data_IF_606883133994
#
_entry.id   IF_606883133994
#
_cell.length_a   1.000
_cell.length_b   1.000
_cell.length_c   1.000
_cell.angle_alpha   90.00
_cell.angle_beta   90.00
_cell.angle_gamma   90.00
#
_symmetry.space_group_name_H-M   'P 1'
#
loop_
_entity.id
_entity.type
_entity.pdbx_description
1 polymer ?
#
# COMPACT_ATOMS: atom_id res chain seq x y z
N UNK A 1 19.55 -0.04 -1.11
CA UNK A 1 18.14 -0.51 -0.94
C UNK A 1 17.20 0.51 -0.67
N UNK A 2 16.46 0.74 -1.96
CA UNK A 2 15.55 2.10 -1.98
C UNK A 2 14.22 1.65 -1.59
N UNK A 3 13.77 1.84 -0.91
CA UNK A 3 11.97 1.65 -0.43
C UNK A 3 11.88 2.20 -2.07
N UNK A 4 10.36 1.57 -2.10
CA UNK A 4 10.10 1.78 -3.25
C UNK A 4 9.02 2.59 -2.62
N UNK A 5 8.72 3.85 -2.78
CA UNK A 5 7.49 4.87 -3.07
C UNK A 5 6.66 4.94 -3.96
N UNK A 6 5.58 4.23 -4.24
CA UNK A 6 4.35 3.94 -5.15
C UNK A 6 4.23 5.57 -5.91
N UNK A 7 4.24 5.53 -7.02
CA UNK A 7 4.27 7.01 -7.72
C UNK A 7 2.52 7.59 -7.57
N UNK A 8 2.79 8.94 -6.91
CA UNK A 8 1.39 9.65 -6.72
C UNK A 8 0.46 9.57 -7.66
N UNK A 9 -1.27 8.53 -7.41
CA UNK A 9 -1.74 9.32 -8.64
C UNK A 9 -2.85 7.89 -9.53
N UNK A 10 -2.13 6.74 -8.44
CA UNK A 10 -2.52 5.67 -8.76
C UNK A 10 -3.75 5.35 -7.61
N UNK A 11 -5.10 5.60 -7.94
CA UNK A 11 -6.48 5.45 -7.30
C UNK A 11 -6.21 3.95 -6.44
N UNK A 12 -5.04 4.22 -5.27
CA UNK A 12 -5.37 3.19 -4.39
C UNK A 12 -6.95 2.68 -4.13
N UNK A 13 -7.31 1.40 -4.07
CA UNK A 13 -8.78 1.15 -3.85
C UNK A 13 -8.90 1.64 -2.34
N UNK A 14 -10.24 2.21 -2.63
CA UNK A 14 -10.10 2.73 -1.04
C UNK A 14 -9.85 2.15 -0.19
N UNK A 15 -8.82 2.10 0.87
CA UNK A 15 -8.28 1.80 1.75
C UNK A 15 -9.39 1.53 2.31
N UNK A 16 -9.99 0.20 2.42
CA UNK A 16 -11.01 0.16 3.36
C UNK A 16 -10.92 0.53 4.88
N UNK A 17 -11.45 1.60 5.46
CA UNK A 17 -11.20 2.25 6.80
C UNK A 17 -10.80 1.00 7.30
N UNK A 18 -8.87 1.29 8.18
CA UNK A 18 -8.73 -0.28 9.19
C UNK A 18 -9.65 0.15 10.00
N UNK A 19 -11.09 -0.26 10.10
CA UNK A 19 -11.94 -0.53 11.33
C UNK A 19 -11.02 -1.23 12.18
N UNK A 20 -10.55 -0.46 13.56
CA UNK A 20 -10.02 -0.73 14.60
C UNK A 20 -10.79 -1.62 15.26
N UNK A 21 -10.21 -2.19 15.71
CA UNK A 21 -11.45 -3.47 16.43
C UNK A 21 -11.79 -3.13 17.77
N UNK A 22 -12.97 -3.49 18.05
CA UNK A 22 -13.83 -2.96 19.58
C UNK A 22 -12.92 -3.09 20.38
N UNK A 23 -12.59 -1.79 21.13
CA UNK A 23 -11.59 -1.51 22.48
C UNK A 23 -11.98 -2.81 22.94
N UNK A 24 -12.74 -3.62 23.46
CA UNK A 24 -13.65 -4.84 24.62
C UNK A 24 -12.63 -5.72 23.98
N UNK A 25 -12.12 -6.00 22.60
CA UNK A 25 -11.55 -6.70 22.07
C UNK A 25 -10.11 -7.03 22.32
N UNK A 26 -9.63 -5.20 22.02
CA UNK A 26 -8.29 -4.74 22.19
C UNK A 26 -7.72 -5.29 23.59
N UNK A 27 -8.42 -4.85 24.25
CA UNK A 27 -8.38 -5.34 25.80
C UNK A 27 -8.22 -7.20 25.87
N UNK A 28 -8.64 -7.61 25.42
CA UNK A 28 -8.97 -9.17 25.60
C UNK A 28 -7.57 -9.60 25.06
N UNK A 29 -7.22 -9.06 23.61
CA UNK A 29 -5.53 -9.34 23.05
C UNK A 29 -4.60 -9.36 24.56
N UNK A 30 -4.92 -7.46 24.77
CA UNK A 30 -3.61 -7.06 25.32
C UNK A 30 -3.37 -7.59 26.61
N UNK A 31 -4.41 -8.17 27.55
CA UNK A 31 -4.47 -9.32 28.69
C UNK A 31 -3.79 -10.20 28.27
N UNK A 32 -3.95 -11.09 27.25
CA UNK A 32 -3.50 -12.31 27.02
C UNK A 32 -2.36 -12.01 26.73
N UNK A 33 -1.80 -11.11 26.00
CA UNK A 33 -0.42 -11.10 25.91
C UNK A 33 0.40 -10.64 26.93
N UNK A 34 -0.01 -9.60 28.04
CA UNK A 34 0.28 -9.32 29.09
C UNK A 34 0.70 -10.61 30.06
N UNK A 35 -0.54 -11.66 29.54
CA UNK A 35 0.02 -12.77 30.24
C UNK A 35 1.32 -13.77 29.85
N UNK A 36 0.91 -14.00 28.56
CA UNK A 36 2.17 -14.22 28.28
C UNK A 36 3.24 -14.28 28.63
N UNK A 37 3.44 -12.73 28.04
CA UNK A 37 4.64 -12.19 29.15
C UNK A 37 5.35 -12.72 30.17
N UNK A 38 4.24 -12.37 31.41
CA UNK A 38 4.51 -12.69 33.02
C UNK A 38 4.43 -14.20 32.48
N UNK A 39 3.81 -14.95 32.02
CA UNK A 39 4.22 -16.88 32.14
C UNK A 39 5.72 -16.91 31.46
N UNK A 40 6.39 -16.07 30.69
CA UNK A 40 7.21 -15.75 30.25
C UNK A 40 8.67 -15.62 31.34
N UNK A 41 8.12 -15.01 32.47
CA UNK A 41 9.09 -14.41 33.29
C UNK A 41 9.62 -12.95 32.98
N UNK A 42 9.09 -12.27 31.79
CA UNK A 42 9.99 -11.31 30.96
C UNK A 42 8.98 -9.44 31.84
N UNK A 43 9.91 -8.88 32.28
CA UNK A 43 9.70 -7.48 32.56
C UNK A 43 9.57 -6.83 31.08
N UNK A 44 8.76 -5.70 31.27
CA UNK A 44 8.67 -5.07 29.98
C UNK A 44 9.66 -4.41 29.14
N UNK A 45 11.18 -4.07 29.70
CA UNK A 45 12.17 -4.06 29.25
C UNK A 45 12.76 -4.97 28.52
N UNK A 46 12.87 -6.44 29.11
CA UNK A 46 12.97 -7.45 28.24
C UNK A 46 12.39 -8.28 27.06
N UNK A 47 11.43 -7.77 27.84
CA UNK A 47 10.23 -7.85 26.28
C UNK A 47 10.81 -6.72 25.19
N UNK A 48 10.94 -5.38 25.29
CA UNK A 48 11.07 -4.61 24.61
C UNK A 48 12.13 -4.31 23.93
N UNK A 49 13.62 -4.83 24.94
CA UNK A 49 14.64 -5.64 24.35
C UNK A 49 14.59 -6.34 23.43
N UNK A 50 13.95 -7.81 23.69
CA UNK A 50 14.16 -8.64 22.39
C UNK A 50 13.10 -8.53 21.10
N UNK A 51 11.99 -7.59 21.74
CA UNK A 51 10.92 -7.45 20.03
C UNK A 51 11.63 -6.10 19.60
N UNK A 52 12.76 -5.20 19.56
CA UNK A 52 12.34 -3.75 19.26
C UNK A 52 11.60 -3.12 18.92
N UNK A 53 10.74 -3.65 19.94
CA UNK A 53 9.56 -2.62 20.12
C UNK A 53 9.89 -1.69 21.40
N UNK A 54 9.36 -0.46 21.55
CA UNK A 54 9.16 0.59 22.97
C UNK A 54 8.69 0.13 24.26
N UNK A 55 9.19 -0.07 25.08
CA UNK A 55 8.68 -0.23 26.28
C UNK A 55 7.14 0.07 26.56
N UNK A 56 6.91 1.73 26.23
CA UNK A 56 5.74 2.18 26.46
C UNK A 56 4.89 1.88 25.11
N UNK A 57 4.88 1.23 23.66
CA UNK A 57 4.96 0.43 22.92
C UNK A 57 3.88 -0.69 23.22
N UNK A 58 4.82 -1.66 23.69
CA UNK A 58 4.49 -2.76 24.31
C UNK A 58 3.47 -2.28 25.54
N UNK A 59 3.64 -1.61 26.70
CA UNK A 59 2.98 -1.81 27.62
C UNK A 59 0.90 -1.38 26.97
N UNK A 60 1.08 0.11 25.96
CA UNK A 60 -0.38 0.12 25.40
C UNK A 60 -0.70 -0.88 24.59
N UNK A 61 -0.32 -1.41 24.37
CA UNK A 61 -0.47 -2.72 23.19
C UNK A 61 -1.54 -3.76 24.46
N UNK A 62 -0.62 -3.76 25.59
CA UNK A 62 -0.80 -4.72 26.40
C UNK A 62 -2.52 -4.09 27.32
N UNK A 63 -2.33 -2.92 27.07
CA UNK A 63 -3.79 -2.28 27.83
C UNK A 63 -5.06 -1.73 26.58
N UNK A 64 -4.62 -2.29 25.42
CA UNK A 64 -5.39 -2.05 24.32
C UNK A 64 -5.49 -0.81 23.88
N UNK A 65 -4.81 -0.04 24.42
CA UNK A 65 -4.64 1.72 23.87
C UNK A 65 -4.23 1.85 22.56
N UNK A 66 -3.17 1.05 22.26
CA UNK A 66 -2.62 0.56 20.78
C UNK A 66 -2.94 -0.88 19.84
N UNK A 67 -3.45 -0.58 19.20
CA UNK A 67 -3.77 -1.70 18.33
C UNK A 67 -2.18 -2.42 17.85
N UNK A 68 -2.42 -3.59 17.65
CA UNK A 68 -1.30 -4.64 17.57
C UNK A 68 -0.99 -4.71 15.69
N UNK A 69 -1.89 -4.07 15.02
CA UNK A 69 -2.26 -4.54 13.38
C UNK A 69 -1.35 -2.82 12.71
N UNK A 70 -1.04 -1.73 13.71
CA UNK A 70 -0.56 -0.89 13.40
C UNK A 70 0.52 -0.30 14.01
N UNK A 71 1.02 -1.90 14.17
CA UNK A 71 2.79 -2.29 14.32
C UNK A 71 3.06 -2.69 12.91
N UNK A 72 4.32 -2.84 12.09
CA UNK A 72 5.10 -3.53 10.90
C UNK A 72 4.68 -5.14 11.34
N UNK A 73 4.44 -5.76 10.70
CA UNK A 73 4.08 -6.74 10.13
C UNK A 73 5.01 -7.67 10.65
N UNK A 74 6.66 -7.11 10.46
CA UNK A 74 7.53 -8.00 10.98
C UNK A 74 7.90 -7.91 12.98
N UNK A 75 7.22 -6.92 13.23
CA UNK A 75 7.13 -6.34 14.73
C UNK A 75 6.09 -7.56 15.12
N UNK A 76 5.26 -8.00 14.58
CA UNK A 76 4.30 -9.15 15.42
C UNK A 76 4.70 -10.18 15.54
N UNK A 77 5.50 -10.83 14.02
CA UNK A 77 6.86 -11.75 14.18
C UNK A 77 7.94 -11.98 15.33
N UNK A 78 8.34 -10.53 15.75
CA UNK A 78 9.12 -10.52 17.00
C UNK A 78 8.78 -10.48 18.00
N UNK A 79 7.37 -10.36 18.45
CA UNK A 79 6.59 -10.35 19.67
C UNK A 79 6.35 -12.03 20.11
N UNK A 80 5.75 -12.92 18.99
CA UNK A 80 6.04 -14.04 19.58
C UNK A 80 7.15 -14.97 19.75
N UNK A 81 7.92 -14.88 19.39
CA UNK A 81 9.12 -15.32 19.23
C UNK A 81 9.92 -14.74 20.85
N UNK A 82 9.80 -12.96 21.29
CA UNK A 82 10.35 -12.12 22.18
C UNK A 82 9.64 -13.11 23.66
N UNK A 83 8.31 -13.51 23.35
CA UNK A 83 7.82 -13.76 24.65
C UNK A 83 7.88 -15.41 24.51
N UNK A 84 8.36 -16.32 23.71
CA UNK A 84 8.74 -17.51 23.82
C UNK A 84 7.29 -18.74 23.50
N UNK A 85 6.64 -17.79 22.50
CA UNK A 85 5.13 -18.37 22.07
C UNK A 85 5.38 -19.32 20.84
N UNK A 86 4.91 -20.17 20.68
CA UNK A 86 4.65 -20.81 19.05
C UNK A 86 4.34 -19.89 18.46
N UNK A 87 3.92 -19.89 16.82
CA UNK A 87 3.30 -18.81 16.37
C UNK A 87 1.90 -19.71 16.45
N UNK A 88 1.47 -20.72 16.64
CA UNK A 88 0.15 -21.21 16.60
C UNK A 88 -0.31 -20.64 17.62
N UNK A 89 0.67 -20.89 19.42
CA UNK A 89 0.00 -19.73 20.21
C UNK A 89 -0.50 -18.49 20.20
N UNK A 90 0.70 -17.75 19.58
CA UNK A 90 0.28 -16.26 19.23
C UNK A 90 -0.60 -16.29 18.30
N UNK A 91 -1.17 -16.85 17.39
CA UNK A 91 -2.37 -16.96 16.46
C UNK A 91 -3.66 -16.82 17.33
N UNK A 92 -3.85 -17.90 17.82
CA UNK A 92 -4.81 -18.00 18.73
C UNK A 92 -4.72 -16.61 19.89
N UNK A 93 -4.07 -16.12 20.73
CA UNK A 93 -3.87 -15.15 20.94
C UNK A 93 -4.84 -13.96 20.66
N UNK A 94 -4.34 -13.72 19.16
CA UNK A 94 -4.56 -12.40 18.29
C UNK A 94 -6.09 -12.59 17.55
N UNK A 95 -6.30 -13.52 16.91
CA UNK A 95 -7.29 -14.68 16.16
C UNK A 95 -8.79 -14.06 16.45
N UNK A 96 -9.60 -13.82 17.59
CA UNK A 96 -10.53 -13.55 18.02
C UNK A 96 -10.74 -12.20 17.44
N UNK A 97 -9.63 -11.22 17.33
CA UNK A 97 -9.22 -9.86 16.93
C UNK A 97 -8.89 -9.74 15.62
N UNK A 98 -8.17 -10.35 15.35
CA UNK A 98 -7.19 -10.42 13.97
C UNK A 98 -7.18 -11.46 13.22
N UNK A 99 -7.98 -12.50 13.45
CA UNK A 99 -8.51 -13.74 12.55
C UNK A 99 -9.24 -13.40 11.77
N UNK A 100 -9.24 -12.52 11.63
CA UNK A 100 -10.37 -12.13 10.09
C UNK A 100 -9.47 -10.79 9.51
N UNK A 101 -8.47 -10.22 10.13
CA UNK A 101 -7.90 -9.40 9.43
C UNK A 101 -7.38 -10.05 7.91
N UNK A 102 -7.57 -9.09 6.64
CA UNK A 102 -6.93 -9.67 5.17
C UNK A 102 -5.79 -9.67 5.95
N UNK A 103 -5.21 -11.50 5.73
CA UNK A 103 -4.26 -12.16 5.38
C UNK A 103 -3.42 -10.99 4.66
N UNK A 104 -2.15 -10.66 4.81
CA UNK A 104 -1.58 -9.84 4.17
C UNK A 104 -1.16 -11.66 2.51
N UNK A 105 -1.90 -11.34 1.90
CA UNK A 105 -1.64 -12.56 1.11
C UNK A 105 -3.70 -12.89 1.10
N UNK A 106 -4.85 -12.23 1.52
CA UNK A 106 -5.93 -12.45 1.08
C UNK A 106 -6.50 -12.58 -0.40
N UNK A 107 -6.50 -13.33 -1.21
CA UNK A 107 -6.99 -13.71 -2.95
C UNK A 107 -7.11 -12.49 -3.09
N UNK A 108 -5.69 -12.47 -4.12
CA UNK A 108 -6.02 -11.05 -5.12
C UNK A 108 -7.06 -11.47 -6.06
N UNK A 109 -8.33 -10.67 -5.65
CA UNK A 109 -9.08 -10.34 -6.22
C UNK A 109 -8.65 -10.82 -7.62
N UNK A 110 -9.81 -11.97 -8.10
CA UNK A 110 -9.42 -12.86 -9.34
C UNK A 110 -8.94 -11.62 -9.85
N UNK A 111 -8.31 -10.94 -11.12
CA UNK A 111 -7.57 -9.86 -11.52
C UNK A 111 -8.88 -9.87 -12.29
N UNK A 112 -9.41 -8.63 -11.91
CA UNK A 112 -10.77 -8.08 -12.54
C UNK A 112 -10.36 -7.90 -14.02
N UNK A 113 -10.68 -9.09 -15.09
CA UNK A 113 -10.06 -9.25 -16.53
C UNK A 113 -9.57 -7.97 -16.35
N UNK A 114 -8.13 -8.31 -17.21
CA UNK A 114 -7.66 -6.49 -17.15
C UNK A 114 -8.74 -6.03 -18.25
N UNK A 115 -9.21 -4.70 -17.50
CA UNK A 115 -10.51 -4.19 -18.21
C UNK A 115 -9.65 -3.34 -19.22
N UNK A 116 -9.88 -3.71 -20.26
CA UNK A 116 -9.00 -3.21 -21.75
C UNK A 116 -9.41 -1.56 -21.33
N UNK A 117 -9.08 -0.74 -21.05
CA UNK A 117 -9.70 0.26 -21.39
C UNK A 117 -9.11 0.94 -22.65
N UNK A 118 -10.40 1.59 -23.37
CA UNK A 118 -10.53 1.66 -24.51
C UNK A 118 -9.33 2.84 -24.75
N UNK A 119 -8.36 3.35 -25.20
CA UNK A 119 -7.22 4.21 -25.20
C UNK A 119 -8.43 5.23 -25.96
N UNK A 120 -8.29 6.53 -25.27
CA UNK A 120 -8.81 7.70 -26.01
C UNK A 120 -8.38 8.52 -26.23
N UNK A 121 -7.88 8.86 -27.50
CA UNK A 121 -6.92 10.02 -27.95
C UNK A 121 -7.62 11.51 -28.15
N UNK A 122 -7.47 12.22 -27.44
CA UNK A 122 -8.05 13.86 -27.38
C UNK A 122 -7.77 14.45 -28.76
N UNK A 123 -8.42 14.94 -29.20
CA UNK A 123 -8.70 15.77 -30.39
C UNK A 123 -6.78 16.32 -30.75
N UNK A 124 -7.36 17.09 -29.45
CA UNK A 124 -5.23 18.24 -29.46
C UNK A 124 -4.10 17.26 -29.76
N UNK A 125 -4.24 15.91 -29.20
CA UNK A 125 -3.09 15.15 -29.33
C UNK A 125 -3.29 14.35 -30.65
N UNK A 126 -4.71 14.25 -31.50
CA UNK A 126 -4.60 13.90 -33.00
C UNK A 126 -4.14 14.27 -33.37
N UNK A 127 -4.11 15.80 -33.56
CA UNK A 127 -3.25 16.82 -34.37
C UNK A 127 -1.83 16.64 -34.16
N UNK A 128 -1.25 16.32 -32.98
CA UNK A 128 -0.04 16.29 -32.61
C UNK A 128 0.72 14.95 -33.51
N UNK A 129 -0.30 13.92 -33.41
CA UNK A 129 -0.03 12.50 -34.24
C UNK A 129 0.09 12.95 -35.98
N UNK A 130 -1.17 13.44 -35.68
CA UNK A 130 -0.52 14.00 -37.90
C UNK A 130 0.29 14.57 -38.14
N UNK A 131 0.85 15.44 -37.41
CA UNK A 131 1.69 16.44 -37.48
C UNK A 131 3.50 16.51 -37.27
N UNK A 132 3.42 15.01 -36.55
CA UNK A 132 4.54 15.22 -36.00
C UNK A 132 4.76 13.71 -35.82
N UNK A 133 4.12 12.25 -35.85
CA UNK A 133 4.34 10.87 -35.56
C UNK A 133 5.57 10.82 -37.00
N UNK A 134 5.83 11.50 -38.36
CA UNK A 134 6.37 10.93 -38.79
C UNK A 134 8.11 11.32 -38.43
N UNK A 135 8.34 12.00 -37.37
CA UNK A 135 9.80 12.50 -37.08
C UNK A 135 10.11 11.94 -35.78
N UNK A 136 8.31 11.31 -35.35
CA UNK A 136 8.36 10.52 -33.73
C UNK A 136 7.68 9.65 -33.28
N UNK A 137 8.02 8.53 -34.72
CA UNK A 137 7.47 6.94 -34.36
C UNK A 137 6.42 7.06 -33.24
N UNK A 138 7.04 7.40 -32.39
CA UNK A 138 6.89 6.83 -30.77
C UNK A 138 5.18 7.47 -30.61
N UNK A 139 4.96 8.47 -31.40
CA UNK A 139 3.76 8.85 -31.15
C UNK A 139 2.55 7.96 -31.65
N UNK A 140 3.11 6.92 -32.36
CA UNK A 140 1.74 5.72 -32.71
C UNK A 140 2.07 4.49 -31.95
N UNK A 141 3.27 4.93 -30.81
CA UNK A 141 3.02 3.86 -29.92
C UNK A 141 2.28 3.73 -28.97
N UNK A 142 1.21 2.58 -28.67
CA UNK A 142 0.32 2.51 -27.73
C UNK A 142 0.72 2.40 -26.21
N UNK A 143 2.20 1.82 -25.96
CA UNK A 143 2.44 2.06 -24.38
C UNK A 143 2.96 3.87 -24.25
N UNK A 144 3.27 4.38 -25.28
CA UNK A 144 3.49 5.67 -25.32
C UNK A 144 2.43 6.90 -24.63
N UNK A 145 1.30 6.52 -25.81
CA UNK A 145 -0.08 7.05 -26.00
C UNK A 145 -0.49 6.73 -24.76
N UNK A 146 -0.61 5.71 -24.21
CA UNK A 146 -1.54 5.70 -22.71
C UNK A 146 -0.66 6.13 -21.71
N UNK A 147 0.55 6.57 -21.70
CA UNK A 147 1.86 6.84 -20.55
C UNK A 147 0.98 8.72 -21.30
N UNK A 148 1.00 9.17 -21.49
CA UNK A 148 0.82 10.81 -22.24
C UNK A 148 -0.74 11.34 -21.99
N UNK A 149 -1.44 9.96 -22.20
CA UNK A 149 -2.74 10.24 -22.15
C UNK A 149 -3.45 10.22 -20.51
N UNK A 150 -2.66 9.40 -19.83
CA UNK A 150 -2.73 9.30 -17.90
C UNK A 150 -3.42 10.06 -17.52
N UNK A 151 -2.85 11.45 -17.45
CA UNK A 151 -3.28 12.48 -16.93
C UNK A 151 -4.81 12.97 -16.85
N UNK A 152 -5.57 12.54 -18.44
CA UNK A 152 -6.98 13.38 -18.58
C UNK A 152 -7.60 11.85 -18.47
N UNK A 153 -7.21 10.63 -18.78
CA UNK A 153 -8.17 9.56 -18.40
C UNK A 153 -8.24 8.98 -16.78
N UNK A 154 -7.14 9.70 -15.52
CA UNK A 154 -7.83 9.60 -14.32
C UNK A 154 -7.93 10.45 -13.96
N UNK A 155 -7.67 12.23 -14.21
CA UNK A 155 -7.95 13.73 -13.32
C UNK A 155 -9.14 14.01 -14.29
N UNK A 156 -9.74 13.59 -15.03
CA UNK A 156 -10.64 14.26 -16.14
C UNK A 156 -10.04 14.80 -17.63
N UNK A 157 -11.10 15.60 -18.31
CA UNK A 157 -10.37 16.32 -19.02
C UNK A 157 -9.53 17.66 -19.13
N UNK A 158 -10.06 18.56 -17.75
CA UNK A 158 -9.24 19.96 -17.41
C UNK A 158 -8.51 19.48 -16.99
N UNK A 159 -7.82 18.44 -16.56
CA UNK A 159 -6.63 17.96 -16.19
C UNK A 159 -5.46 17.65 -17.55
N UNK A 160 -4.29 18.21 -17.32
CA UNK A 160 -3.18 17.69 -18.29
C UNK A 160 -3.30 18.58 -19.41
N UNK A 161 -2.34 18.17 -20.47
CA UNK A 161 -2.41 19.31 -21.53
C UNK A 161 -3.69 19.57 -22.46
N UNK A 162 -4.10 20.91 -22.79
CA UNK A 162 -5.34 21.35 -22.95
C UNK A 162 -5.24 21.96 -24.59
N UNK A 163 -4.11 22.46 -25.37
CA UNK A 163 -3.33 22.70 -26.58
C UNK A 163 -2.46 21.90 -27.24
N UNK A 164 -2.59 21.38 -28.89
CA UNK A 164 -1.76 20.59 -29.02
C UNK A 164 -0.52 21.04 -28.87
N UNK A 165 0.04 22.25 -28.69
CA UNK A 165 1.27 22.55 -28.54
C UNK A 165 2.06 21.96 -27.04
N UNK A 166 0.95 22.27 -25.80
CA UNK A 166 1.23 21.59 -24.44
C UNK A 166 1.42 19.85 -24.66
N UNK A 167 0.44 19.35 -25.58
CA UNK A 167 0.57 17.85 -25.99
C UNK A 167 2.12 17.68 -26.45
N UNK A 168 2.44 18.26 -27.48
CA UNK A 168 3.40 18.57 -27.96
C UNK A 168 4.74 17.84 -27.06
N UNK A 169 4.76 19.20 -26.09
CA UNK A 169 5.96 19.65 -25.30
C UNK A 169 5.65 18.64 -24.21
N UNK A 170 4.39 17.86 -23.47
CA UNK A 170 4.58 16.97 -22.83
C UNK A 170 5.17 15.71 -22.87
N UNK A 171 4.80 15.05 -24.74
CA UNK A 171 5.37 14.12 -25.21
C UNK A 171 6.65 14.51 -25.50
N UNK A 172 7.53 15.70 -25.44
CA UNK A 172 8.47 15.74 -25.54
C UNK A 172 9.56 15.40 -24.29
N UNK A 173 8.69 15.75 -23.25
CA UNK A 173 9.05 15.80 -21.82
C UNK A 173 9.28 14.10 -21.56
N UNK A 174 8.38 13.82 -21.63
CA UNK A 174 7.72 12.27 -20.83
C UNK A 174 8.83 11.66 -21.70
N UNK A 175 8.96 11.50 -23.06
CA UNK A 175 10.53 10.57 -24.11
C UNK A 175 11.14 10.78 -23.23
N UNK A 176 11.95 12.18 -22.57
CA UNK A 176 13.33 12.39 -22.01
C UNK A 176 13.34 11.16 -20.87
N UNK A 177 12.37 11.13 -20.25
CA UNK A 177 12.27 10.04 -19.21
C UNK A 177 12.11 9.13 -19.50
N UNK A 178 11.44 8.36 -20.03
CA UNK A 178 11.02 7.01 -20.58
C UNK A 178 12.30 6.45 -21.28
N UNK A 179 13.24 6.81 -21.85
CA UNK A 179 14.44 6.04 -22.21
C UNK A 179 15.32 6.16 -21.78
N UNK A 180 15.89 5.24 -21.54
CA UNK A 180 17.79 5.35 -20.64
C UNK A 180 18.65 5.89 -21.20
#
# INVERSE_FOLDING_TARGET
MTLYAPPRGFPMPPSQPYESPALDARQKVGFALRRARKDAGLTLAQAAERSGLSRSTIGSIERGEHDLASVAGKNMMLLHEAFGLRQSEFEKIISPVYGNTPRYGSPVPPIAAQVELPLTIPPELQEVIDEHAKNYPELRDETMLRIITAPRDFGGADHGPQSAEEWFEYFLLTRKYIRP
#
